data_IF_073355759372
#
_entry.id   IF_073355759372
#
_cell.length_a   1.000
_cell.length_b   1.000
_cell.length_c   1.000
_cell.angle_alpha   90.00
_cell.angle_beta   90.00
_cell.angle_gamma   90.00
#
_symmetry.space_group_name_H-M   'P 1'
#
loop_
_entity.id
_entity.type
_entity.pdbx_description
1 polymer ?
#
# COMPACT_ATOMS: atom_id res chain seq x y z
N UNK A 1 -24.73 3.16 -35.09
CA UNK A 1 -25.54 3.45 -33.43
C UNK A 1 -24.13 2.68 -32.62
N UNK A 2 -23.69 1.69 -32.94
CA UNK A 2 -22.10 1.13 -32.25
C UNK A 2 -21.17 2.28 -31.80
N UNK A 3 -20.67 3.60 -32.67
CA UNK A 3 -19.92 4.35 -32.30
C UNK A 3 -19.88 5.04 -30.94
N UNK A 4 -21.22 5.48 -30.87
CA UNK A 4 -21.95 6.32 -29.68
C UNK A 4 -21.37 5.76 -28.16
N UNK A 5 -21.79 4.11 -28.27
CA UNK A 5 -21.21 3.65 -26.76
C UNK A 5 -20.13 3.70 -26.55
N UNK A 6 -18.96 3.52 -27.43
CA UNK A 6 -17.77 3.52 -27.13
C UNK A 6 -17.49 5.00 -26.60
N UNK A 7 -18.01 6.04 -26.55
CA UNK A 7 -17.75 7.59 -26.23
C UNK A 7 -18.17 7.60 -24.58
N UNK A 8 -19.53 6.64 -24.27
CA UNK A 8 -20.42 7.16 -23.23
C UNK A 8 -19.37 6.78 -21.90
N UNK A 9 -18.12 5.39 -22.32
CA UNK A 9 -17.34 5.49 -20.63
C UNK A 9 -15.85 5.92 -21.60
N UNK A 10 -14.90 6.98 -21.06
CA UNK A 10 -14.14 7.30 -21.35
C UNK A 10 -12.84 6.28 -21.01
N UNK A 11 -12.34 5.55 -21.98
CA UNK A 11 -11.03 4.28 -21.27
C UNK A 11 -10.19 4.80 -20.58
N UNK A 12 -9.62 5.97 -20.74
CA UNK A 12 -9.04 6.78 -19.97
C UNK A 12 -9.22 7.31 -18.44
N UNK A 13 -10.69 8.08 -18.62
CA UNK A 13 -11.39 7.99 -17.28
C UNK A 13 -11.22 6.86 -16.50
N UNK A 14 -11.82 5.40 -17.25
CA UNK A 14 -11.80 4.41 -16.25
C UNK A 14 -10.73 3.83 -16.04
N UNK A 15 -9.59 4.19 -16.46
CA UNK A 15 -8.23 3.83 -15.93
C UNK A 15 -7.57 4.34 -14.81
N UNK A 16 -8.37 5.86 -14.98
CA UNK A 16 -7.77 6.50 -13.96
C UNK A 16 -8.59 6.06 -12.77
N UNK A 17 -9.51 5.96 -12.72
CA UNK A 17 -10.89 5.72 -11.05
C UNK A 17 -9.97 3.77 -10.83
N UNK A 18 -9.83 3.43 -11.73
CA UNK A 18 -9.24 1.77 -11.93
C UNK A 18 -8.07 2.05 -11.03
N UNK A 19 -7.12 3.20 -11.13
CA UNK A 19 -5.63 2.59 -10.62
C UNK A 19 -6.07 3.62 -9.20
N UNK A 20 -6.94 5.04 -9.42
CA UNK A 20 -7.51 5.25 -7.82
C UNK A 20 -7.85 4.62 -6.94
N UNK A 21 -8.50 3.51 -7.49
CA UNK A 21 -9.32 2.54 -6.26
C UNK A 21 -7.80 1.49 -5.86
N UNK A 22 -7.51 1.19 -6.86
CA UNK A 22 -6.09 -0.24 -6.62
C UNK A 22 -5.05 0.63 -5.62
N UNK A 23 -4.98 1.53 -5.50
CA UNK A 23 -4.39 2.23 -4.62
C UNK A 23 -4.89 2.69 -3.55
N UNK A 24 -6.07 3.10 -3.46
CA UNK A 24 -6.85 3.73 -2.47
C UNK A 24 -6.97 2.56 -1.56
N UNK A 25 -7.46 1.32 -2.16
CA UNK A 25 -7.91 -0.13 -1.25
C UNK A 25 -6.74 -0.71 -1.09
N UNK A 26 -5.73 -0.73 -2.08
CA UNK A 26 -4.50 -2.05 -1.78
C UNK A 26 -3.75 -1.60 -0.85
N UNK A 27 -3.88 0.21 -0.02
CA UNK A 27 -2.25 0.25 0.71
C UNK A 27 -3.25 0.88 2.08
N UNK A 28 -4.56 0.21 1.99
CA UNK A 28 -5.07 0.42 3.89
C UNK A 28 -4.12 -0.45 4.50
N UNK A 29 -4.04 -1.61 3.67
CA UNK A 29 -3.74 -2.93 4.35
C UNK A 29 -2.38 -2.76 5.18
N UNK A 30 -1.65 -2.53 4.16
CA UNK A 30 -0.26 -1.99 4.89
C UNK A 30 -0.25 -0.69 5.47
N UNK A 31 -0.98 0.12 5.33
CA UNK A 31 -0.80 1.32 6.21
C UNK A 31 -1.58 1.13 7.68
N UNK A 32 -2.45 0.77 7.99
CA UNK A 32 -2.73 0.35 9.25
C UNK A 32 -1.57 -1.01 9.85
N UNK A 33 -1.24 -1.87 9.22
CA UNK A 33 -0.18 -2.72 9.80
C UNK A 33 1.28 -2.01 10.02
N UNK A 34 1.80 -1.47 9.35
CA UNK A 34 2.43 -0.33 9.73
C UNK A 34 2.66 0.59 11.04
N UNK A 35 1.47 1.22 10.79
CA UNK A 35 1.14 1.68 12.30
C UNK A 35 1.14 0.82 13.45
N UNK A 36 0.77 0.03 13.28
CA UNK A 36 0.32 -0.97 14.26
C UNK A 36 1.97 -1.78 14.87
N UNK A 37 2.73 -2.21 13.77
CA UNK A 37 4.05 -2.81 14.13
C UNK A 37 4.94 -1.60 14.95
N UNK A 38 5.28 -0.35 14.02
CA UNK A 38 5.30 1.19 15.01
C UNK A 38 5.48 1.07 16.32
N UNK A 39 3.74 1.43 16.62
CA UNK A 39 3.59 1.56 17.74
C UNK A 39 4.07 0.65 18.94
N UNK A 40 3.74 -0.34 18.48
CA UNK A 40 4.44 -1.91 19.35
C UNK A 40 5.69 -1.62 19.40
N UNK A 41 6.69 -1.72 18.51
CA UNK A 41 7.89 -1.66 19.26
C UNK A 41 8.16 -0.22 19.26
N UNK A 42 8.08 1.16 19.40
CA UNK A 42 8.28 1.73 20.42
C UNK A 42 8.26 1.30 21.62
N UNK A 43 6.39 0.70 21.61
CA UNK A 43 6.38 0.51 23.25
C UNK A 43 6.84 -0.18 23.82
N UNK A 44 7.46 -1.41 23.20
CA UNK A 44 8.58 -2.27 23.56
C UNK A 44 9.86 -2.04 23.87
N UNK A 45 10.17 -0.82 22.96
CA UNK A 45 11.80 -0.27 23.30
C UNK A 45 11.60 0.79 24.60
N UNK A 46 10.11 1.35 24.78
CA UNK A 46 10.07 2.16 25.75
C UNK A 46 9.85 1.62 27.52
N UNK A 47 9.50 -0.08 27.02
CA UNK A 47 9.84 -1.27 28.25
C UNK A 47 11.25 -1.47 28.38
N UNK A 48 11.92 -1.89 27.48
CA UNK A 48 13.60 -2.50 27.58
C UNK A 48 14.16 -1.55 26.48
N UNK A 49 14.44 -0.29 26.90
CA UNK A 49 15.63 0.53 26.13
C UNK A 49 17.25 -0.64 25.97
N UNK A 50 17.69 -1.63 26.73
CA UNK A 50 18.30 -1.95 26.13
C UNK A 50 18.39 -3.04 25.32
N UNK A 51 17.46 -3.92 25.13
CA UNK A 51 16.75 -4.59 23.93
C UNK A 51 16.99 -3.92 22.10
N UNK A 52 16.49 -2.66 22.21
CA UNK A 52 16.29 -1.83 20.84
C UNK A 52 16.98 -1.98 20.14
N UNK A 53 18.59 -2.18 19.66
CA UNK A 53 18.40 -2.87 18.56
C UNK A 53 18.42 -3.99 17.52
N UNK A 54 17.68 -5.24 19.07
CA UNK A 54 17.00 -6.01 18.65
C UNK A 54 15.56 -6.18 18.02
N UNK A 55 14.62 -5.10 18.80
CA UNK A 55 13.44 -5.08 18.34
C UNK A 55 13.51 -3.90 16.98
N UNK A 56 14.32 -2.80 16.96
CA UNK A 56 14.18 -1.95 15.89
C UNK A 56 14.23 -3.40 14.69
N UNK A 57 15.62 -4.07 14.91
CA UNK A 57 15.56 -4.94 13.51
C UNK A 57 14.42 -5.61 13.04
N UNK A 58 13.77 -6.38 13.86
CA UNK A 58 12.75 -6.96 13.86
C UNK A 58 11.69 -6.53 13.55
N UNK A 59 11.24 -5.05 13.85
CA UNK A 59 10.26 -4.37 13.57
C UNK A 59 10.15 -4.09 12.10
N UNK A 60 11.68 -3.57 11.36
CA UNK A 60 12.05 -2.74 10.56
C UNK A 60 11.10 -3.97 9.32
N UNK A 61 12.12 -5.26 9.60
CA UNK A 61 11.90 -6.42 8.72
C UNK A 61 10.87 -6.76 8.03
N UNK A 62 9.61 -6.39 9.60
CA UNK A 62 8.13 -6.49 9.34
C UNK A 62 7.46 -5.45 8.73
N UNK A 63 7.75 -4.09 8.72
CA UNK A 63 7.50 -3.37 8.15
C UNK A 63 7.41 -3.52 6.77
N UNK A 64 9.30 -3.96 6.25
CA UNK A 64 9.06 -4.25 5.07
C UNK A 64 8.58 -5.32 4.37
N UNK A 65 7.73 -6.17 5.23
CA UNK A 65 6.82 -7.08 4.58
C UNK A 65 6.05 -6.66 4.07
N UNK A 66 4.95 -5.70 5.35
CA UNK A 66 4.03 -5.18 5.01
C UNK A 66 4.10 -4.00 3.38
N UNK A 67 5.24 -3.36 3.73
CA UNK A 67 5.52 -2.45 2.50
C UNK A 67 5.32 -3.50 1.09
N UNK A 68 5.97 -4.61 0.98
CA UNK A 68 5.77 -5.13 -0.23
C UNK A 68 4.54 -5.35 -0.60
N UNK A 69 3.31 -5.64 0.27
CA UNK A 69 2.18 -5.34 -0.30
C UNK A 69 1.45 -4.47 -0.86
N UNK A 70 1.95 -3.28 -0.35
CA UNK A 70 1.49 -2.23 -0.90
C UNK A 70 2.56 -1.79 -2.18
N UNK A 71 3.72 -2.58 -2.19
CA UNK A 71 4.25 -2.28 -3.77
C UNK A 71 3.29 -3.18 -4.65
N UNK A 72 2.87 -4.39 -4.34
CA UNK A 72 2.10 -4.64 -4.99
C UNK A 72 0.65 -4.06 -5.92
N UNK A 73 0.00 -3.24 -4.73
CA UNK A 73 -0.82 -2.55 -5.20
C UNK A 73 -0.32 -1.41 -6.29
N UNK A 74 0.48 -0.55 -5.92
CA UNK A 74 1.23 0.19 -6.39
C UNK A 74 1.84 -0.46 -8.29
N UNK A 75 2.53 -1.49 -8.30
CA UNK A 75 2.72 -1.96 -9.78
C UNK A 75 1.51 -2.74 -10.45
N UNK A 76 -0.03 -3.25 -9.92
CA UNK A 76 -0.84 -3.08 -11.02
C UNK A 76 -1.35 -1.88 -11.17
N UNK A 77 -1.57 -0.65 -10.12
CA UNK A 77 -1.89 0.67 -10.54
C UNK A 77 -1.23 1.39 -12.01
N UNK A 78 0.15 1.13 -11.80
CA UNK A 78 0.92 1.37 -12.65
C UNK A 78 1.15 0.75 -14.16
N UNK A 79 0.52 -0.60 -14.06
CA UNK A 79 -0.24 -1.42 -15.12
C UNK A 79 -1.18 -1.02 -15.69
N UNK A 80 -2.25 -0.60 -14.93
CA UNK A 80 -3.24 -0.24 -15.37
C UNK A 80 -3.40 1.08 -15.67
N UNK A 81 -2.68 2.03 -15.52
CA UNK A 81 -2.35 3.62 -15.62
C UNK A 81 -1.35 3.53 -17.33
N UNK A 82 -0.50 2.85 -17.68
CA UNK A 82 0.43 2.94 -18.69
C UNK A 82 0.38 1.93 -19.47
N UNK A 83 -0.27 0.85 -19.31
CA UNK A 83 -0.26 -0.51 -20.43
C UNK A 83 -1.55 -0.58 -20.53
#
# INVERSE_FOLDING_TARGET
>A
MERRWSQIVDTESTKLLATAIVMGIGTIGPALSIGILASKGLEAIGRNPEATGKIQTNMVLAIAFAEAIAIYALVIALIIKFV
#
